data_IF_027053984619
#
_entry.id   IF_027053984619
#
_cell.length_a   1.000
_cell.length_b   1.000
_cell.length_c   1.000
_cell.angle_alpha   90.00
_cell.angle_beta   90.00
_cell.angle_gamma   90.00
#
_symmetry.space_group_name_H-M   'P 1'
#
loop_
_entity.id
_entity.type
_entity.pdbx_description
1 polymer ?
#
# COMPACT_ATOMS: atom_id res chain seq x y z
N UNK A 1 -74.94 -26.84 -52.58
CA UNK A 1 -74.25 -26.34 -53.83
C UNK A 1 -72.72 -26.18 -53.61
N UNK A 2 -71.95 -27.00 -54.00
CA UNK A 2 -70.68 -27.01 -54.46
C UNK A 2 -69.99 -26.01 -54.89
N UNK A 3 -68.91 -25.62 -54.72
CA UNK A 3 -67.63 -25.21 -54.99
C UNK A 3 -66.30 -25.04 -54.05
N UNK A 4 -65.27 -26.44 -54.54
CA UNK A 4 -64.41 -26.65 -54.43
C UNK A 4 -63.19 -24.98 -55.23
N UNK A 5 -62.94 -24.72 -54.40
CA UNK A 5 -61.14 -24.07 -55.29
C UNK A 5 -59.76 -24.60 -54.76
N UNK A 6 -59.10 -25.73 -55.61
CA UNK A 6 -57.78 -25.65 -55.52
C UNK A 6 -56.93 -24.39 -55.73
N UNK A 7 -56.13 -24.46 -54.43
CA UNK A 7 -54.60 -23.14 -54.54
C UNK A 7 -53.84 -23.37 -54.31
N UNK A 8 -52.69 -24.25 -54.93
CA UNK A 8 -51.40 -24.11 -55.27
C UNK A 8 -50.29 -23.67 -53.67
N UNK A 9 -49.67 -24.29 -53.44
CA UNK A 9 -48.85 -24.19 -52.36
C UNK A 9 -47.59 -23.68 -53.40
N UNK A 10 -46.76 -22.77 -53.25
CA UNK A 10 -45.57 -22.54 -52.98
C UNK A 10 -44.37 -22.85 -52.52
N UNK A 11 -43.62 -23.53 -52.54
CA UNK A 11 -42.60 -23.57 -50.93
C UNK A 11 -41.72 -22.91 -51.65
N UNK A 12 -41.32 -21.80 -50.58
CA UNK A 12 -40.36 -20.74 -50.94
C UNK A 12 -38.91 -21.67 -50.14
N UNK A 13 -38.14 -21.99 -50.65
CA UNK A 13 -37.19 -22.55 -50.20
C UNK A 13 -35.99 -21.14 -49.10
N UNK A 14 -35.88 -21.65 -48.27
CA UNK A 14 -35.11 -20.68 -47.44
C UNK A 14 -33.17 -21.29 -47.77
N UNK A 15 -32.68 -20.34 -47.85
CA UNK A 15 -31.12 -20.70 -48.41
C UNK A 15 -30.72 -21.42 -47.17
N UNK A 16 -29.88 -22.23 -47.54
CA UNK A 16 -29.01 -23.04 -46.34
C UNK A 16 -27.65 -22.51 -45.77
N UNK A 17 -27.67 -22.13 -44.43
CA UNK A 17 -26.90 -21.80 -43.89
C UNK A 17 -25.67 -23.01 -43.83
N UNK A 18 -24.06 -22.02 -43.61
CA UNK A 18 -22.84 -23.43 -43.82
C UNK A 18 -23.10 -24.01 -42.41
N UNK A 19 -22.94 -25.37 -42.38
CA UNK A 19 -22.84 -25.90 -41.07
C UNK A 19 -21.39 -25.58 -40.25
N UNK A 20 -21.66 -25.55 -39.04
CA UNK A 20 -20.56 -25.79 -38.32
C UNK A 20 -19.25 -26.58 -38.43
N UNK A 21 -18.17 -26.46 -38.58
CA UNK A 21 -17.16 -27.82 -38.33
C UNK A 21 -17.10 -28.12 -36.89
N UNK A 22 -17.16 -29.38 -36.77
CA UNK A 22 -16.87 -30.14 -35.81
C UNK A 22 -15.34 -29.43 -35.17
N UNK A 23 -15.70 -29.77 -33.36
CA UNK A 23 -14.25 -29.37 -32.87
C UNK A 23 -13.01 -30.67 -33.41
N UNK A 24 -12.40 -29.95 -34.57
CA UNK A 24 -10.94 -31.01 -34.60
C UNK A 24 -9.76 -30.97 -33.36
N UNK A 25 -9.16 -32.06 -32.83
CA UNK A 25 -8.19 -32.36 -32.00
C UNK A 25 -7.15 -31.06 -32.23
N UNK A 26 -6.86 -30.69 -31.10
CA UNK A 26 -5.53 -29.30 -30.76
C UNK A 26 -4.18 -29.88 -31.42
N UNK A 27 -4.50 -29.63 -32.48
CA UNK A 27 -3.03 -29.51 -32.91
C UNK A 27 -2.03 -27.92 -32.73
N UNK A 28 -0.81 -28.04 -32.65
CA UNK A 28 -0.08 -26.94 -32.89
C UNK A 28 -0.69 -25.29 -32.76
N UNK A 29 -0.40 -24.66 -31.55
CA UNK A 29 -0.50 -23.26 -31.37
C UNK A 29 0.88 -22.84 -31.41
N UNK A 30 1.48 -22.12 -32.37
CA UNK A 30 2.56 -21.50 -32.22
C UNK A 30 3.02 -20.97 -30.63
N UNK A 31 4.13 -21.01 -29.83
CA UNK A 31 4.45 -20.72 -29.21
C UNK A 31 4.62 -19.50 -29.03
N UNK A 32 3.88 -18.08 -28.78
CA UNK A 32 4.39 -16.71 -28.63
C UNK A 32 5.70 -17.06 -27.55
N UNK A 33 6.73 -15.82 -28.05
CA UNK A 33 7.71 -15.61 -27.08
C UNK A 33 7.62 -15.78 -25.58
N UNK A 34 8.37 -16.55 -24.62
CA UNK A 34 7.92 -16.56 -23.42
C UNK A 34 8.24 -15.19 -22.99
N UNK A 35 7.57 -14.84 -22.37
CA UNK A 35 7.50 -13.46 -21.10
C UNK A 35 9.41 -13.71 -20.67
N UNK A 36 9.78 -12.51 -21.16
CA UNK A 36 11.11 -12.95 -20.60
C UNK A 36 11.52 -13.03 -19.30
N UNK A 37 12.41 -13.55 -19.51
CA UNK A 37 12.79 -13.46 -17.73
C UNK A 37 13.02 -12.52 -17.12
N UNK A 38 12.28 -12.27 -15.71
CA UNK A 38 12.76 -10.63 -15.69
C UNK A 38 14.56 -10.55 -15.05
N UNK A 39 14.63 -9.17 -15.31
CA UNK A 39 15.99 -9.22 -15.35
C UNK A 39 16.52 -9.41 -14.43
N UNK A 40 18.00 -10.09 -13.85
CA UNK A 40 18.10 -10.58 -12.73
C UNK A 40 18.25 -9.14 -11.86
N UNK A 41 17.72 -9.41 -10.68
CA UNK A 41 17.32 -7.90 -10.08
C UNK A 41 18.79 -7.72 -9.63
N UNK A 42 19.38 -6.37 -9.68
CA UNK A 42 20.39 -6.16 -9.18
C UNK A 42 20.66 -6.41 -7.59
N UNK A 43 21.89 -6.73 -7.37
CA UNK A 43 22.18 -7.24 -6.00
C UNK A 43 21.30 -6.16 -4.83
N UNK A 44 21.12 -7.16 -4.14
CA UNK A 44 20.36 -6.20 -3.05
C UNK A 44 21.42 -5.24 -2.22
N UNK A 45 21.26 -3.60 -2.21
CA UNK A 45 22.10 -2.62 -1.64
C UNK A 45 21.86 -3.65 -0.33
N UNK A 46 21.74 -4.40 0.27
CA UNK A 46 22.51 -4.63 1.78
C UNK A 46 23.60 -4.15 2.04
N UNK A 47 24.56 -3.52 0.88
CA UNK A 47 25.88 -2.47 1.72
C UNK A 47 25.41 -2.11 2.63
N UNK A 48 25.59 -2.38 3.91
CA UNK A 48 25.65 -1.27 4.81
C UNK A 48 26.71 -0.56 4.13
N UNK A 49 26.01 0.96 4.29
CA UNK A 49 26.75 2.20 4.57
C UNK A 49 27.58 2.62 5.57
N UNK A 50 28.65 1.65 5.74
CA UNK A 50 29.92 2.06 6.66
C UNK A 50 29.94 3.26 7.10
N UNK A 51 29.55 3.29 8.92
CA UNK A 51 28.88 4.87 9.10
C UNK A 51 30.16 5.35 9.07
N UNK A 52 30.04 6.38 9.80
CA UNK A 52 30.60 8.08 10.22
C UNK A 52 31.45 8.50 9.83
N UNK A 53 32.90 7.19 9.21
CA UNK A 53 34.43 7.73 8.68
C UNK A 53 34.05 7.92 7.03
N UNK A 54 33.03 8.18 6.62
CA UNK A 54 32.85 8.45 4.79
C UNK A 54 31.91 10.10 4.84
N UNK A 55 31.71 10.50 6.34
CA UNK A 55 31.75 12.69 5.89
C UNK A 55 32.54 13.04 5.00
N UNK A 56 31.94 14.03 4.82
CA UNK A 56 32.86 15.10 4.12
C UNK A 56 34.12 15.88 5.09
N UNK A 57 34.83 15.35 5.31
CA UNK A 57 35.80 16.10 6.55
C UNK A 57 37.40 16.53 5.48
N UNK A 58 37.81 17.13 6.43
CA UNK A 58 39.12 17.63 5.93
C UNK A 58 40.09 16.52 5.72
N UNK A 59 40.28 15.67 6.68
CA UNK A 59 40.89 14.41 6.37
C UNK A 59 41.13 13.12 5.13
N UNK A 60 39.09 13.14 4.86
CA UNK A 60 38.98 12.75 3.46
C UNK A 60 39.25 13.66 2.41
N UNK A 61 38.92 14.72 2.14
CA UNK A 61 39.64 15.66 1.30
C UNK A 61 41.18 15.45 0.87
N UNK A 62 41.67 15.80 2.36
CA UNK A 62 43.13 15.29 1.79
C UNK A 62 44.00 14.58 1.40
N UNK A 63 43.15 13.90 1.88
CA UNK A 63 43.68 11.67 0.98
C UNK A 63 43.03 11.64 -0.16
N UNK A 64 42.28 12.43 -0.35
CA UNK A 64 41.60 12.24 -1.83
C UNK A 64 42.40 13.16 -3.09
N UNK A 65 43.14 14.65 -2.62
CA UNK A 65 43.90 14.93 -3.08
C UNK A 65 45.46 14.87 -2.82
N UNK A 66 46.05 13.87 -2.34
CA UNK A 66 47.09 13.32 -2.10
C UNK A 66 48.02 13.55 -3.27
N UNK A 67 47.68 12.80 -4.66
CA UNK A 67 48.62 13.68 -5.57
C UNK A 67 49.15 14.51 -5.83
N UNK A 68 48.25 16.00 -5.93
CA UNK A 68 48.73 17.01 -5.64
C UNK A 68 49.31 17.53 -4.67
N UNK A 69 48.88 17.22 -3.59
CA UNK A 69 50.13 17.75 -2.41
C UNK A 69 51.39 17.00 -2.34
N UNK A 70 51.45 15.75 -2.51
CA UNK A 70 52.63 15.18 -3.30
C UNK A 70 53.66 15.80 -4.41
N UNK A 71 52.88 16.07 -5.27
CA UNK A 71 53.44 16.86 -6.70
C UNK A 71 53.92 18.33 -6.04
N UNK A 72 53.22 19.06 -5.11
CA UNK A 72 53.32 20.57 -4.58
C UNK A 72 54.77 20.20 -3.90
N UNK A 73 54.76 19.18 -3.04
CA UNK A 73 56.48 19.12 -2.28
C UNK A 73 57.33 18.37 -3.29
N UNK A 74 57.33 17.59 -4.31
CA UNK A 74 58.36 17.65 -5.35
C UNK A 74 59.08 18.64 -6.25
N UNK A 75 57.37 19.62 -6.65
CA UNK A 75 57.82 20.98 -7.51
C UNK A 75 59.10 21.76 -6.37
N UNK A 76 58.63 21.94 -4.66
CA UNK A 76 59.16 22.84 -3.62
C UNK A 76 60.75 22.24 -3.96
N UNK A 77 60.76 20.84 -3.59
CA UNK A 77 62.52 19.75 -3.97
C UNK A 77 63.01 20.53 -4.84
N UNK A 78 62.73 20.33 -6.11
CA UNK A 78 63.19 20.88 -7.71
C UNK A 78 63.77 22.01 -7.26
N UNK A 79 62.22 22.96 -7.09
CA UNK A 79 62.90 24.45 -7.02
C UNK A 79 64.08 24.97 -6.23
N UNK A 80 64.36 24.42 -5.00
CA UNK A 80 65.16 24.46 -4.06
C UNK A 80 66.80 23.79 -4.09
N UNK A 81 66.23 22.75 -5.04
CA UNK A 81 67.59 22.29 -5.71
C UNK A 81 68.51 22.61 -6.95
N UNK A 82 67.51 23.64 -7.63
CA UNK A 82 67.67 24.12 -8.91
C UNK A 82 68.72 25.59 -8.03
N UNK A 83 68.04 26.26 -7.33
CA UNK A 83 68.45 27.12 -6.59
C UNK A 83 69.69 27.16 -5.87
N UNK A 84 69.77 25.59 -5.33
CA UNK A 84 71.32 24.93 -4.63
C UNK A 84 72.51 25.28 -5.53
N UNK A 85 72.06 24.36 -6.97
CA UNK A 85 73.42 24.55 -8.03
C UNK A 85 73.46 25.61 -8.46
N UNK A 86 72.13 27.15 -8.58
CA UNK A 86 72.62 28.46 -9.20
C UNK A 86 73.64 29.19 -8.33
N UNK A 87 73.90 28.57 -6.66
CA UNK A 87 74.37 29.29 -5.77
C UNK A 87 74.10 30.50 -4.94
N UNK A 88 72.77 30.52 -5.17
CA UNK A 88 71.53 31.17 -3.96
C UNK A 88 72.12 31.24 -2.86
N UNK A 89 71.77 31.80 -2.02
CA UNK A 89 72.02 32.30 -0.40
C UNK A 89 70.84 31.37 0.36
N UNK A 90 71.16 30.40 0.98
CA UNK A 90 70.13 29.40 2.19
C UNK A 90 68.91 30.02 2.21
N UNK A 91 69.19 31.69 3.17
CA UNK A 91 68.10 32.88 3.23
C UNK A 91 66.92 32.48 1.92
N UNK A 92 67.20 32.52 0.89
CA UNK A 92 66.30 33.24 -0.15
C UNK A 92 65.72 31.89 -0.81
N UNK A 93 66.54 30.50 -0.58
CA UNK A 93 66.11 29.36 -0.85
C UNK A 93 64.76 28.76 0.35
N UNK A 94 64.79 29.04 1.71
CA UNK A 94 64.26 29.14 2.48
C UNK A 94 62.80 30.09 2.28
N UNK A 95 63.21 30.93 1.65
CA UNK A 95 62.20 32.43 1.50
C UNK A 95 60.68 31.39 0.21
N UNK A 96 61.46 31.20 -0.50
CA UNK A 96 61.10 30.62 -1.82
C UNK A 96 60.05 28.92 -1.89
N UNK A 97 60.70 28.62 -0.97
CA UNK A 97 60.24 27.51 -0.44
C UNK A 97 59.09 27.48 0.70
N UNK A 98 59.06 28.54 1.52
CA UNK A 98 58.15 29.00 2.24
C UNK A 98 56.99 29.16 1.55
N UNK A 99 57.15 30.34 0.70
CA UNK A 99 56.16 31.08 -0.31
C UNK A 99 55.16 29.81 -1.10
N UNK A 100 55.70 29.09 -1.77
CA UNK A 100 55.65 27.88 -2.29
C UNK A 100 54.60 26.90 -1.92
N UNK A 101 55.12 26.60 -0.17
CA UNK A 101 54.19 25.73 0.57
C UNK A 101 53.14 26.54 0.96
N UNK A 102 53.15 28.15 1.37
CA UNK A 102 51.97 29.10 1.69
C UNK A 102 51.34 28.68 0.68
N UNK A 103 51.44 28.73 -0.34
CA UNK A 103 50.54 29.29 -1.88
C UNK A 103 49.80 27.71 -1.69
N UNK A 104 50.73 26.61 -2.12
CA UNK A 104 49.69 25.47 -1.99
C UNK A 104 49.00 24.86 -0.77
N UNK A 105 49.54 25.35 0.27
CA UNK A 105 48.11 25.41 1.25
C UNK A 105 46.60 26.38 1.37
N UNK A 106 47.08 27.57 0.95
CA UNK A 106 45.89 28.31 0.74
C UNK A 106 45.22 27.55 -0.45
N UNK A 107 45.69 27.14 -1.95
CA UNK A 107 45.05 26.46 -3.09
C UNK A 107 44.12 25.33 -2.44
N UNK A 108 44.63 24.71 -1.76
CA UNK A 108 44.03 23.50 -0.94
C UNK A 108 43.02 23.84 -0.07
N UNK A 109 43.25 24.68 1.17
CA UNK A 109 42.21 25.22 1.69
C UNK A 109 40.68 25.98 1.04
N UNK A 110 41.61 27.11 0.19
CA UNK A 110 40.22 27.49 -0.85
C UNK A 110 39.33 26.49 -2.23
N UNK A 111 40.03 25.66 -1.96
CA UNK A 111 39.19 24.12 -2.72
C UNK A 111 38.17 23.60 -2.01
N UNK A 112 38.97 23.13 -0.82
CA UNK A 112 38.01 22.76 0.48
C UNK A 112 36.96 23.41 1.02
N UNK A 113 36.87 24.73 0.93
CA UNK A 113 35.91 25.85 1.42
C UNK A 113 34.90 25.96 0.15
N UNK A 114 35.49 25.73 -1.22
CA UNK A 114 34.28 26.02 -1.84
C UNK A 114 33.28 24.99 -2.16
N UNK A 115 33.69 23.78 -1.88
CA UNK A 115 32.74 22.59 -2.10
C UNK A 115 32.04 22.13 -0.83
N UNK A 116 32.70 22.41 0.02
CA UNK A 116 32.17 22.21 1.38
C UNK A 116 30.77 22.33 2.02
N UNK A 117 29.87 22.95 1.66
CA UNK A 117 28.77 23.32 1.69
C UNK A 117 28.01 22.04 1.15
N UNK A 118 28.43 22.31 -0.48
CA UNK A 118 27.60 20.98 -1.47
C UNK A 118 27.60 19.20 -1.07
N UNK A 119 29.12 19.42 -0.36
CA UNK A 119 28.91 17.82 0.20
C UNK A 119 28.21 17.50 1.34
N UNK A 120 28.81 18.60 1.97
CA UNK A 120 28.17 18.46 3.77
C UNK A 120 26.38 18.28 3.55
N UNK A 121 25.80 19.00 2.77
CA UNK A 121 24.62 18.83 2.59
C UNK A 121 24.01 17.17 2.30
N UNK A 122 24.42 17.01 0.95
CA UNK A 122 24.85 15.81 0.12
C UNK A 122 25.26 14.48 1.13
N UNK A 123 25.88 15.09 2.02
CA UNK A 123 25.89 13.71 3.24
C UNK A 123 24.64 13.64 4.28
N UNK A 124 24.68 15.08 4.92
CA UNK A 124 23.17 14.77 5.51
C UNK A 124 22.48 14.19 5.06
N UNK A 125 21.65 14.09 3.76
CA UNK A 125 20.80 13.46 2.74
C UNK A 125 21.18 12.04 3.01
N UNK A 126 22.16 11.13 2.64
CA UNK A 126 22.54 9.90 2.80
C UNK A 126 22.00 9.46 4.16
N UNK A 127 22.20 10.21 4.77
CA UNK A 127 21.50 9.65 6.36
C UNK A 127 20.17 9.64 7.01
N UNK A 128 19.25 10.26 5.92
CA UNK A 128 17.96 10.66 5.83
C UNK A 128 17.27 9.98 4.35
N UNK A 129 17.29 9.47 4.01
CA UNK A 129 16.29 8.66 2.86
C UNK A 129 15.19 8.56 2.03
N UNK A 130 14.48 8.90 3.89
CA UNK A 130 12.95 9.54 3.58
C UNK A 130 12.84 11.21 2.84
N UNK A 131 14.22 11.85 3.05
CA UNK A 131 14.22 12.95 2.18
C UNK A 131 14.92 13.04 0.77
N UNK A 132 15.24 11.94 0.18
CA UNK A 132 15.96 11.90 -1.14
C UNK A 132 15.15 11.99 -1.98
N UNK A 133 14.01 11.99 -1.82
CA UNK A 133 12.96 12.66 -2.93
C UNK A 133 13.00 14.55 -3.19
N UNK A 134 13.50 15.17 -2.44
CA UNK A 134 13.22 16.27 -2.27
C UNK A 134 14.94 17.03 -2.67
N UNK A 135 15.96 16.18 -2.79
CA UNK A 135 17.24 16.30 -3.09
C UNK A 135 17.58 17.51 -3.97
N UNK A 136 16.90 17.02 -5.18
CA UNK A 136 16.88 18.25 -6.65
C UNK A 136 16.55 19.37 -6.09
N UNK A 137 15.25 19.84 -5.10
CA UNK A 137 14.55 21.40 -5.10
C UNK A 137 15.94 21.75 -3.72
N UNK A 138 16.18 20.91 -2.42
CA UNK A 138 17.14 21.69 -1.35
C UNK A 138 18.78 21.81 -1.82
N UNK A 139 19.09 21.44 -2.79
CA UNK A 139 20.60 21.05 -2.59
C UNK A 139 21.19 22.36 -3.61
N UNK A 140 21.65 23.06 -2.89
CA UNK A 140 22.14 24.51 -3.56
C UNK A 140 23.28 23.93 -4.77
N UNK A 141 23.40 24.93 -6.47
CA UNK A 141 24.10 24.37 -7.00
C UNK A 141 25.59 24.75 -6.82
N UNK A 142 26.47 23.77 -7.61
CA UNK A 142 28.05 23.84 -6.96
C UNK A 142 28.43 24.43 -7.72
N UNK A 143 29.87 24.97 -7.34
CA UNK A 143 30.48 26.08 -7.99
C UNK A 143 31.81 25.08 -8.64
N UNK A 144 31.25 23.65 -8.31
CA UNK A 144 32.82 22.91 -9.22
C UNK A 144 32.32 22.33 -10.51
N UNK A 145 32.98 22.00 -11.26
CA UNK A 145 32.28 21.22 -12.61
C UNK A 145 31.95 19.93 -12.36
N UNK A 146 33.26 19.46 -11.01
CA UNK A 146 32.72 17.78 -10.74
C UNK A 146 31.27 18.05 -9.97
N UNK A 147 31.43 19.26 -9.09
CA UNK A 147 30.15 19.08 -8.31
C UNK A 147 29.22 19.32 -9.17
N UNK A 148 28.91 19.75 -10.45
CA UNK A 148 27.37 20.64 -11.15
C UNK A 148 27.66 19.18 -11.94
N UNK A 149 28.46 18.70 -12.33
CA UNK A 149 28.06 17.22 -12.97
C UNK A 149 27.66 15.89 -12.46
N UNK A 150 27.72 16.33 -10.76
CA UNK A 150 27.30 15.48 -9.91
C UNK A 150 25.83 15.79 -9.74
N UNK A 151 25.64 16.95 -9.06
CA UNK A 151 24.17 17.72 -9.31
C UNK A 151 23.00 17.56 -10.30
N UNK A 152 24.12 17.83 -11.66
CA UNK A 152 23.11 17.65 -12.50
C UNK A 152 22.45 15.53 -12.95
N UNK A 153 23.30 15.33 -12.86
CA UNK A 153 22.58 13.66 -12.84
C UNK A 153 22.10 13.38 -11.81
N UNK A 154 22.27 13.83 -10.49
CA UNK A 154 21.20 13.64 -8.88
C UNK A 154 19.74 13.95 -9.65
N UNK A 155 19.79 15.56 -10.12
CA UNK A 155 18.89 16.20 -10.40
C UNK A 155 17.92 15.69 -11.66
N UNK A 156 18.36 14.52 -12.49
CA UNK A 156 18.06 13.95 -13.69
C UNK A 156 17.62 12.97 -12.83
N UNK A 157 17.88 12.07 -12.37
CA UNK A 157 17.64 10.85 -11.75
C UNK A 157 16.53 11.04 -10.65
N UNK A 158 16.34 11.90 -9.72
CA UNK A 158 15.46 12.58 -9.02
C UNK A 158 14.01 12.89 -9.67
N UNK A 159 14.47 13.49 -10.86
CA UNK A 159 13.17 14.17 -11.68
C UNK A 159 12.65 12.90 -12.78
N UNK A 160 13.77 11.74 -12.64
CA UNK A 160 12.94 10.61 -13.58
C UNK A 160 12.08 9.75 -12.66
N UNK A 161 12.53 9.49 -11.34
CA UNK A 161 12.10 8.58 -10.25
C UNK A 161 10.24 9.51 -9.77
N UNK A 162 10.59 10.71 -9.33
CA UNK A 162 9.84 11.42 -9.38
C UNK A 162 8.04 11.20 -10.12
N UNK A 163 8.68 11.21 -11.75
CA UNK A 163 7.53 11.41 -12.59
C UNK A 163 7.01 9.92 -13.08
N UNK A 164 8.08 8.58 -12.24
CA UNK A 164 7.58 7.48 -12.61
C UNK A 164 6.30 6.95 -11.48
N UNK A 165 6.82 7.76 -10.38
CA UNK A 165 6.31 7.85 -8.87
C UNK A 165 4.95 8.31 -9.28
N UNK A 166 4.58 9.58 -10.03
CA UNK A 166 3.61 10.38 -10.46
C UNK A 166 2.05 9.38 -11.38
N UNK A 167 3.51 8.63 -12.24
CA UNK A 167 2.82 7.78 -13.56
C UNK A 167 1.97 6.95 -12.81
N UNK A 168 2.85 5.80 -11.79
CA UNK A 168 2.43 4.71 -11.22
C UNK A 168 0.63 5.34 -10.08
N UNK A 169 1.62 6.67 -9.46
CA UNK A 169 0.07 6.75 -8.88
C UNK A 169 -0.68 6.92 -9.63
N UNK A 170 -1.30 7.32 -10.81
CA UNK A 170 -1.92 8.17 -11.88
C UNK A 170 -2.85 6.77 -12.55
N UNK A 171 -1.77 5.99 -12.74
CA UNK A 171 -2.31 4.29 -13.32
C UNK A 171 -3.11 3.80 -12.24
N UNK A 172 -2.77 3.83 -11.18
CA UNK A 172 -3.63 3.06 -9.83
C UNK A 172 -5.02 3.79 -9.49
N UNK A 173 -5.32 5.00 -9.84
CA UNK A 173 -6.25 6.21 -9.47
C UNK A 173 -7.45 5.72 -10.94
N UNK A 174 -6.97 5.46 -11.70
CA UNK A 174 -7.57 5.04 -12.92
C UNK A 174 -8.35 3.61 -13.05
N UNK A 175 -7.18 2.58 -12.49
CA UNK A 175 -7.23 1.59 -12.40
C UNK A 175 -8.49 1.29 -11.11
N UNK A 176 -8.81 2.01 -9.97
CA UNK A 176 -9.76 2.08 -9.05
C UNK A 176 -11.10 2.93 -9.68
N UNK A 177 -10.94 3.70 -10.42
CA UNK A 177 -12.11 4.30 -11.02
C UNK A 177 -12.91 3.23 -11.89
N UNK A 178 -12.54 2.91 -13.02
CA UNK A 178 -12.73 1.68 -13.74
C UNK A 178 -13.25 0.67 -12.95
N UNK A 179 -12.54 -0.06 -11.81
CA UNK A 179 -13.35 -0.77 -10.90
C UNK A 179 -14.55 -0.19 -10.32
N UNK A 180 -14.70 0.79 -9.82
CA UNK A 180 -15.79 1.86 -9.26
C UNK A 180 -16.86 1.37 -10.16
N UNK A 181 -16.37 1.81 -11.26
CA UNK A 181 -17.54 1.45 -12.90
C UNK A 181 -17.92 0.36 -12.89
N UNK A 182 -17.19 -0.25 -12.92
CA UNK A 182 -17.79 -1.67 -12.90
C UNK A 182 -18.40 -2.48 -11.97
N UNK A 183 -18.13 -2.40 -10.66
CA UNK A 183 -19.09 -2.62 -9.21
C UNK A 183 -20.34 -1.96 -9.22
N UNK A 184 -20.32 -0.86 -9.91
CA UNK A 184 -21.87 -0.04 -10.19
C UNK A 184 -22.13 -0.68 -11.47
N UNK A 185 -22.14 -1.36 -12.35
CA UNK A 185 -22.89 -1.70 -13.30
C UNK A 185 -23.21 -3.45 -13.29
N UNK A 186 -22.48 -3.76 -12.13
CA UNK A 186 -22.80 -5.28 -11.62
C UNK A 186 -23.97 -5.41 -10.53
N UNK A 187 -23.78 -4.12 -10.04
CA UNK A 187 -24.81 -4.01 -8.72
C UNK A 187 -26.20 -3.72 -9.22
N UNK A 188 -26.48 -3.42 -10.49
CA UNK A 188 -27.81 -3.15 -11.50
C UNK A 188 -28.42 -4.38 -11.75
N UNK A 189 -27.93 -4.90 -12.44
CA UNK A 189 -28.27 -6.65 -12.86
C UNK A 189 -28.66 -7.39 -11.38
N UNK A 190 -27.60 -7.27 -10.56
CA UNK A 190 -27.74 -8.55 -9.01
C UNK A 190 -29.01 -7.67 -8.75
N UNK A 191 -29.09 -6.38 -8.20
CA UNK A 191 -30.38 -5.72 -7.69
C UNK A 191 -32.00 -5.96 -8.77
N UNK A 192 -31.59 -6.02 -10.26
CA UNK A 192 -33.06 -6.38 -11.05
C UNK A 192 -33.21 -7.56 -10.59
N UNK A 193 -32.45 -8.51 -10.64
CA UNK A 193 -32.70 -10.18 -10.10
C UNK A 193 -33.24 -10.60 -8.97
N UNK A 194 -32.92 -9.32 -7.99
CA UNK A 194 -33.26 -9.85 -6.55
C UNK A 194 -34.92 -9.24 -6.52
N UNK A 195 -34.78 -8.35 -7.44
CA UNK A 195 -36.37 -7.41 -7.43
C UNK A 195 -37.00 -8.59 -7.93
N UNK A 196 -37.21 -8.93 -9.25
CA UNK A 196 -37.75 -10.00 -9.69
C UNK A 196 -37.82 -11.35 -8.87
N UNK A 197 -37.20 -11.91 -8.48
CA UNK A 197 -37.46 -12.89 -7.15
C UNK A 197 -38.16 -12.45 -6.01
N UNK A 198 -38.80 -10.77 -5.44
CA UNK A 198 -39.09 -10.50 -4.05
C UNK A 198 -40.29 -11.09 -4.25
N UNK A 199 -41.11 -11.44 -5.41
CA UNK A 199 -42.19 -11.86 -5.57
C UNK A 199 -42.48 -13.21 -5.44
N UNK A 200 -41.56 -14.04 -5.62
CA UNK A 200 -40.96 -15.54 -6.04
C UNK A 200 -40.80 -16.26 -4.37
N UNK A 201 -42.01 -17.38 -4.35
CA UNK A 201 -41.36 -18.16 -3.20
C UNK A 201 -41.15 -19.99 -2.92
N UNK A 202 -40.28 -20.68 -2.04
CA UNK A 202 -40.26 -21.59 -2.43
C UNK A 202 -38.49 -21.87 -2.44
N UNK A 203 -38.16 -22.79 -1.60
CA UNK A 203 -37.05 -23.27 -1.60
C UNK A 203 -35.63 -23.13 -2.52
N UNK A 204 -36.27 -23.77 -3.70
CA UNK A 204 -35.32 -23.24 -4.67
C UNK A 204 -35.04 -21.79 -4.80
N UNK A 205 -35.84 -20.61 -4.73
CA UNK A 205 -36.03 -19.72 -4.91
C UNK A 205 -34.90 -18.75 -3.86
N UNK A 206 -35.31 -19.49 -2.53
CA UNK A 206 -34.31 -19.23 -1.38
C UNK A 206 -32.77 -19.08 -1.72
N UNK A 207 -32.39 -20.31 -2.02
CA UNK A 207 -31.10 -20.38 -2.77
C UNK A 207 -30.46 -19.20 -3.79
N UNK A 208 -31.27 -19.60 -4.76
CA UNK A 208 -31.05 -18.33 -5.92
C UNK A 208 -31.29 -17.13 -5.24
N UNK A 209 -31.51 -16.61 -4.47
CA UNK A 209 -31.32 -15.35 -3.51
C UNK A 209 -30.05 -15.12 -2.72
N UNK A 210 -29.81 -16.25 -1.63
CA UNK A 210 -28.82 -16.42 -1.52
C UNK A 210 -27.32 -16.62 -2.13
N UNK A 211 -27.53 -16.99 -3.35
CA UNK A 211 -26.59 -16.42 -4.22
C UNK A 211 -26.28 -15.31 -4.99
N UNK A 212 -26.98 -14.75 -5.16
CA UNK A 212 -27.29 -13.23 -5.58
C UNK A 212 -26.79 -12.07 -4.18
N UNK A 213 -27.01 -12.87 -2.71
CA UNK A 213 -26.54 -11.87 -1.99
C UNK A 213 -25.06 -12.06 -1.97
N UNK A 214 -24.81 -12.88 -2.18
CA UNK A 214 -23.30 -13.73 -2.23
C UNK A 214 -22.32 -13.16 -3.10
N UNK A 215 -23.02 -12.91 -4.25
CA UNK A 215 -22.71 -12.36 -5.51
C UNK A 215 -22.18 -11.00 -5.12
N UNK A 216 -22.89 -10.47 -4.54
CA UNK A 216 -23.22 -9.11 -4.20
C UNK A 216 -22.08 -8.55 -3.22
N UNK A 217 -21.65 -9.43 -2.28
CA UNK A 217 -20.87 -8.95 -1.09
C UNK A 217 -19.41 -9.81 -1.87
N UNK A 218 -19.12 -10.09 -2.80
CA UNK A 218 -18.33 -10.22 -3.34
C UNK A 218 -17.51 -9.48 -4.43
N UNK A 219 -18.54 -8.58 -5.23
CA UNK A 219 -18.65 -7.22 -6.09
C UNK A 219 -17.56 -6.32 -4.68
N UNK A 220 -18.68 -5.81 -3.54
CA UNK A 220 -18.27 -4.96 -2.62
C UNK A 220 -16.93 -5.22 -2.40
N UNK A 221 -16.21 -6.71 -1.81
CA UNK A 221 -15.14 -6.85 -1.41
C UNK A 221 -14.40 -6.73 -2.55
N UNK A 222 -14.36 -6.58 -4.14
CA UNK A 222 -13.34 -6.14 -4.78
C UNK A 222 -13.51 -4.69 -4.94
N UNK A 223 -14.66 -3.97 -4.89
CA UNK A 223 -14.59 -2.76 -4.11
C UNK A 223 -13.86 -2.34 -3.51
N UNK A 224 -13.74 -2.32 -2.03
CA UNK A 224 -12.97 -2.10 -1.17
C UNK A 224 -11.42 -2.66 -1.36
N UNK A 225 -11.00 -3.72 -2.09
CA UNK A 225 -10.17 -3.76 -2.04
C UNK A 225 -8.85 -2.95 -3.47
N UNK A 226 -9.46 -2.86 -4.18
CA UNK A 226 -9.30 -1.97 -4.78
C UNK A 226 -9.29 -0.27 -4.43
N UNK A 227 -10.12 -0.02 -3.08
CA UNK A 227 -9.69 1.45 -2.99
C UNK A 227 -9.02 1.21 -1.47
N UNK A 228 -8.81 0.28 -1.14
CA UNK A 228 -7.63 0.15 0.09
C UNK A 228 -6.15 0.54 -0.97
N UNK A 229 -5.78 0.03 -2.06
CA UNK A 229 -4.43 0.70 -2.92
C UNK A 229 -4.52 2.02 -3.11
N UNK A 230 -5.33 2.80 -2.80
CA UNK A 230 -5.40 4.36 -3.09
C UNK A 230 -5.65 5.39 -1.75
N UNK A 231 -5.79 4.09 -0.57
CA UNK A 231 -6.74 4.86 0.61
C UNK A 231 -5.90 6.34 1.36
N UNK A 232 -4.80 6.56 0.90
CA UNK A 232 -4.32 8.14 1.81
C UNK A 232 -4.72 9.03 1.87
N UNK A 233 -6.25 9.13 0.70
CA UNK A 233 -6.78 10.53 0.18
C UNK A 233 -7.87 10.60 0.25
N UNK A 234 -8.89 9.68 0.47
CA UNK A 234 -10.32 9.05 0.83
C UNK A 234 -11.23 9.27 2.00
N UNK A 235 -10.20 9.29 2.80
CA UNK A 235 -10.91 9.17 4.25
C UNK A 235 -11.83 10.00 4.51
N UNK A 236 -13.15 10.23 4.76
CA UNK A 236 -14.06 11.11 5.50
C UNK A 236 -14.83 10.88 7.38
N UNK A 237 -13.51 11.46 7.77
CA UNK A 237 -13.06 11.06 9.42
C UNK A 237 -14.37 12.30 10.09
N UNK A 238 -15.53 11.33 10.29
CA UNK A 238 -16.30 12.38 11.30
C UNK A 238 -16.57 11.46 12.14
N UNK A 239 -17.49 12.53 13.19
CA UNK A 239 -17.53 11.84 14.65
C UNK A 239 -18.93 11.45 14.82
N UNK A 240 -19.33 10.61 14.97
CA UNK A 240 -20.05 8.73 14.93
C UNK A 240 -20.25 8.50 16.13
N UNK A 241 -21.84 8.38 16.32
CA UNK A 241 -22.50 7.62 17.15
C UNK A 241 -22.12 5.79 17.24
N UNK A 242 -21.35 5.50 18.00
CA UNK A 242 -20.69 4.09 18.17
C UNK A 242 -22.12 2.89 18.23
N UNK A 243 -23.25 3.03 19.12
CA UNK A 243 -24.37 2.49 18.89
C UNK A 243 -25.14 2.45 17.73
N UNK A 244 -25.17 3.67 16.80
CA UNK A 244 -26.12 4.16 15.82
C UNK A 244 -25.64 2.89 14.63
N UNK A 245 -24.31 2.82 14.66
CA UNK A 245 -23.26 2.61 13.61
C UNK A 245 -23.33 1.12 13.90
N UNK A 246 -23.00 0.60 14.68
CA UNK A 246 -23.09 -1.17 15.01
C UNK A 246 -24.17 -1.48 14.91
N UNK A 247 -25.65 -0.84 14.80
CA UNK A 247 -27.15 -0.82 14.56
C UNK A 247 -27.20 -1.06 12.86
N UNK A 248 -26.84 -0.31 12.47
CA UNK A 248 -26.63 0.18 11.05
C UNK A 248 -26.23 -0.93 10.16
N UNK A 249 -25.04 -1.60 10.99
CA UNK A 249 -24.39 -2.34 10.30
C UNK A 249 -25.04 -3.63 10.50
N UNK A 250 -25.13 -4.29 11.20
CA UNK A 250 -26.53 -5.51 11.77
C UNK A 250 -27.58 -5.34 10.84
N UNK A 251 -28.57 -4.51 10.71
CA UNK A 251 -29.18 -3.92 9.60
C UNK A 251 -29.25 -4.49 8.37
N UNK A 252 -27.97 -3.55 8.07
CA UNK A 252 -27.45 -4.27 6.72
C UNK A 252 -27.28 -5.55 6.02
N UNK A 253 -26.79 -6.42 7.19
CA UNK A 253 -26.54 -7.47 7.25
C UNK A 253 -27.64 -8.92 7.81
N UNK A 254 -28.82 -8.16 7.99
CA UNK A 254 -30.44 -8.93 8.87
C UNK A 254 -30.55 -9.96 8.26
N UNK A 255 -30.21 -10.04 6.72
CA UNK A 255 -30.53 -11.65 5.94
C UNK A 255 -29.48 -12.72 6.80
N UNK A 256 -28.62 -12.30 6.38
CA UNK A 256 -27.23 -13.61 6.56
C UNK A 256 -27.33 -13.58 8.04
N UNK A 257 -27.75 -12.92 9.32
CA UNK A 257 -28.10 -13.37 10.67
C UNK A 257 -28.99 -13.91 10.89
N UNK A 258 -30.35 -13.29 10.28
CA UNK A 258 -31.46 -14.18 10.47
C UNK A 258 -31.18 -15.44 9.95
N UNK A 259 -30.34 -15.99 9.05
CA UNK A 259 -30.73 -16.91 8.33
C UNK A 259 -29.79 -18.04 8.72
N UNK A 260 -28.56 -17.37 9.45
CA UNK A 260 -27.75 -18.44 10.47
C UNK A 260 -28.42 -18.60 12.08
N UNK A 261 -29.37 -17.54 12.48
CA UNK A 261 -30.36 -17.64 13.66
C UNK A 261 -29.49 -17.13 14.75
N UNK A 262 -28.69 -15.80 14.37
CA UNK A 262 -28.42 -15.34 14.99
C UNK A 262 -29.05 -14.42 15.53
N UNK A 263 -28.59 -14.29 17.16
CA UNK A 263 -29.02 -13.42 18.47
C UNK A 263 -27.99 -12.64 18.72
N UNK A 264 -28.74 -10.65 18.51
CA UNK A 264 -27.79 -10.23 19.06
C UNK A 264 -28.05 -9.18 20.02
N UNK A 265 -26.65 -8.85 21.05
CA UNK A 265 -26.69 -8.67 22.42
C UNK A 265 -26.30 -6.63 22.03
N UNK A 266 -26.63 -5.41 22.45
CA UNK A 266 -26.15 -4.56 22.53
C UNK A 266 -25.69 -3.86 24.06
N UNK A 267 -24.56 -4.15 24.65
CA UNK A 267 -24.20 -3.41 25.70
C UNK A 267 -23.24 -1.92 25.33
N UNK A 268 -23.18 -0.95 24.73
CA UNK A 268 -22.94 -0.04 23.85
C UNK A 268 -23.70 1.51 24.46
N UNK A 269 -23.22 2.12 25.44
CA UNK A 269 -23.59 3.44 25.77
C UNK A 269 -23.99 4.64 24.57
N UNK A 270 -25.42 5.07 24.60
CA UNK A 270 -25.88 5.90 23.42
C UNK A 270 -24.97 6.91 23.59
N UNK A 271 -24.30 7.49 24.72
CA UNK A 271 -23.57 8.73 24.25
C UNK A 271 -21.91 8.55 23.88
N UNK A 272 -21.73 7.07 23.29
CA UNK A 272 -20.14 6.96 23.13
C UNK A 272 -19.97 7.32 21.68
N UNK A 273 -19.53 8.32 21.68
CA UNK A 273 -18.85 8.86 20.24
C UNK A 273 -17.40 8.59 19.81
N UNK A 274 -16.97 8.32 18.54
CA UNK A 274 -15.91 7.56 17.77
C UNK A 274 -15.56 8.50 16.61
N UNK A 275 -14.26 8.76 16.27
CA UNK A 275 -13.90 9.34 14.74
C UNK A 275 -13.58 8.27 13.56
N UNK A 276 -14.27 8.62 13.24
CA UNK A 276 -13.93 7.61 11.72
C UNK A 276 -14.79 7.48 10.67
N UNK A 277 -14.42 7.36 9.47
CA UNK A 277 -15.11 6.84 8.52
C UNK A 277 -16.26 5.73 8.60
N UNK A 278 -17.50 6.31 8.18
CA UNK A 278 -18.90 5.70 8.59
C UNK A 278 -18.61 4.35 7.62
N UNK A 279 -18.27 4.47 6.36
CA UNK A 279 -18.30 3.74 5.00
C UNK A 279 -17.48 2.26 5.44
N UNK A 280 -16.24 2.78 6.12
CA UNK A 280 -15.17 1.74 6.32
C UNK A 280 -15.44 0.95 7.28
N UNK A 281 -15.71 1.88 8.80
CA UNK A 281 -15.88 0.87 9.56
C UNK A 281 -17.48 0.18 9.73
N UNK A 282 -18.32 1.04 8.82
CA UNK A 282 -19.42 -0.30 8.44
C UNK A 282 -18.78 -1.58 7.74
N UNK A 283 -18.06 -1.43 6.57
CA UNK A 283 -17.40 -2.54 5.93
C UNK A 283 -17.13 -3.73 7.19
N UNK A 284 -15.74 -3.00 8.48
CA UNK A 284 -14.84 -3.81 9.19
C UNK A 284 -15.78 -4.64 10.06
N UNK A 285 -17.06 -3.87 10.66
CA UNK A 285 -17.94 -4.77 11.37
C UNK A 285 -18.63 -5.84 10.71
N UNK A 286 -18.94 -5.13 9.21
CA UNK A 286 -19.78 -6.09 8.24
C UNK A 286 -19.13 -7.46 8.19
N UNK A 287 -17.32 -7.54 8.28
CA UNK A 287 -16.56 -8.53 8.09
C UNK A 287 -16.70 -9.58 9.07
N UNK A 288 -16.60 -8.79 10.40
CA UNK A 288 -16.70 -9.09 11.70
C UNK A 288 -18.17 -10.48 11.47
N UNK A 289 -19.45 -9.28 11.17
CA UNK A 289 -20.91 -10.05 11.32
C UNK A 289 -20.76 -11.57 10.42
N UNK A 290 -19.93 -11.29 9.15
CA UNK A 290 -20.34 -12.34 8.17
C UNK A 290 -19.33 -13.32 8.62
N UNK A 291 -18.49 -13.42 9.31
CA UNK A 291 -17.24 -14.34 9.63
C UNK A 291 -17.90 -15.15 11.12
N UNK A 292 -18.77 -14.50 11.76
CA UNK A 292 -19.38 -15.11 12.93
C UNK A 292 -20.59 -15.64 12.22
N UNK A 293 -21.33 -15.24 11.52
CA UNK A 293 -22.52 -16.12 11.00
C UNK A 293 -21.88 -17.50 10.19
N UNK A 294 -20.85 -17.34 9.87
CA UNK A 294 -20.29 -18.04 8.80
C UNK A 294 -19.74 -19.60 9.70
N UNK A 295 -19.17 -18.98 10.63
CA UNK A 295 -18.44 -20.36 12.04
C UNK A 295 -19.14 -20.21 13.14
N UNK A 296 -20.73 -20.32 12.29
CA UNK A 296 -21.59 -21.29 13.68
C UNK A 296 -22.20 -20.24 14.72
N UNK A 297 -21.54 -18.99 14.95
CA UNK A 297 -22.29 -18.06 15.87
C UNK A 297 -23.92 -18.18 15.92
N UNK A 298 -24.08 -18.61 17.56
CA UNK A 298 -25.28 -18.36 17.54
C UNK A 298 -25.84 -16.64 18.55
N UNK A 299 -24.95 -16.22 18.70
CA UNK A 299 -24.67 -15.13 19.84
C UNK A 299 -23.91 -13.92 19.41
N UNK A 300 -24.22 -12.69 19.24
CA UNK A 300 -22.63 -11.95 18.53
C UNK A 300 -23.45 -10.43 19.75
N UNK A 301 -22.05 -10.48 21.02
CA UNK A 301 -22.22 -9.24 21.63
C UNK A 301 -21.40 -7.88 21.43
N UNK A 302 -22.20 -6.87 21.33
CA UNK A 302 -21.70 -5.97 21.61
C UNK A 302 -21.19 -5.07 22.35
N UNK A 303 -19.87 -4.88 23.08
CA UNK A 303 -19.50 -3.92 24.30
C UNK A 303 -18.79 -2.96 23.78
N UNK A 304 -19.10 -1.73 24.24
CA UNK A 304 -18.30 -0.17 23.87
C UNK A 304 -17.93 0.31 24.97
N UNK A 305 -16.55 0.50 25.26
CA UNK A 305 -15.75 1.27 26.66
C UNK A 305 -15.29 2.05 26.32
N UNK A 306 -15.17 3.28 26.92
CA UNK A 306 -14.04 4.09 27.05
C UNK A 306 -12.96 4.02 27.69
N UNK A 307 -11.73 3.92 27.18
CA UNK A 307 -10.35 3.67 28.18
C UNK A 307 -9.49 4.82 28.41
N UNK A 308 -8.83 4.86 29.32
CA UNK A 308 -7.81 6.01 29.24
C UNK A 308 -8.37 7.69 29.15
N UNK A 309 -9.43 7.98 29.52
CA UNK A 309 -10.56 9.09 29.00
C UNK A 309 -9.87 10.20 30.06
N UNK A 310 -9.42 11.36 29.15
CA UNK A 310 -8.13 12.46 29.59
C UNK A 310 -7.17 12.07 29.33
N UNK A 311 -6.77 11.31 29.25
CA UNK A 311 -5.00 10.91 29.00
C UNK A 311 -4.80 11.30 27.16
N UNK A 312 -3.70 11.40 26.98
CA UNK A 312 -2.74 11.13 25.52
C UNK A 312 -3.14 9.80 24.78
N UNK A 313 -3.61 8.58 25.33
CA UNK A 313 -3.83 7.33 24.55
C UNK A 313 -5.12 6.89 25.63
N UNK A 314 -6.25 7.77 25.72
CA UNK A 314 -8.01 8.12 25.34
C UNK A 314 -8.08 7.28 24.02
N UNK A 315 -8.90 5.98 24.53
CA UNK A 315 -9.99 5.45 23.21
C UNK A 315 -11.10 4.79 23.76
N UNK A 316 -11.65 4.64 22.71
CA UNK A 316 -12.89 3.80 22.56
C UNK A 316 -12.63 2.69 22.14
N UNK A 317 -12.92 1.24 22.97
CA UNK A 317 -13.23 -0.01 21.94
C UNK A 317 -14.12 -0.36 22.02
N UNK A 318 -14.70 -0.77 20.83
CA UNK A 318 -15.46 -1.55 20.45
C UNK A 318 -15.26 -2.77 20.58
N UNK A 319 -16.14 -3.93 21.22
CA UNK A 319 -15.84 -4.95 21.37
C UNK A 319 -16.79 -6.18 20.52
N UNK A 320 -16.47 -6.83 19.39
CA UNK A 320 -17.41 -7.41 19.47
C UNK A 320 -17.10 -8.92 19.65
N UNK A 321 -18.11 -9.70 20.41
CA UNK A 321 -18.02 -11.16 20.77
C UNK A 321 -18.70 -11.94 20.07
N UNK A 322 -18.57 -13.01 19.52
CA UNK A 322 -19.47 -14.46 19.01
C UNK A 322 -19.09 -15.39 20.06
N UNK A 323 -20.08 -16.59 20.11
CA UNK A 323 -20.22 -18.23 20.54
C UNK A 323 -19.75 -19.36 19.60
N UNK A 324 -18.93 -18.47 18.20
CA UNK A 324 -19.06 -19.40 17.17
C UNK A 324 -17.76 -20.60 17.26
N UNK A 325 -17.34 -21.36 16.11
CA UNK A 325 -16.27 -22.56 16.27
C UNK A 325 -15.33 -21.63 17.27
N UNK A 326 -14.70 -20.42 17.35
CA UNK A 326 -13.68 -19.94 17.38
C UNK A 326 -12.34 -20.49 16.50
N UNK A 327 -11.16 -20.04 16.48
CA UNK A 327 -10.20 -19.81 15.89
C UNK A 327 -8.90 -20.78 16.99
N UNK A 328 -8.58 -21.91 16.12
CA UNK A 328 -6.87 -22.49 16.16
C UNK A 328 -5.94 -21.68 16.90
N UNK A 329 -5.25 -21.61 17.87
CA UNK A 329 -4.12 -20.75 18.26
C UNK A 329 -3.19 -20.43 17.20
N UNK A 330 -2.77 -21.61 16.97
CA UNK A 330 -1.94 -21.67 15.72
C UNK A 330 -2.39 -20.72 14.76
N UNK A 331 -3.28 -20.37 14.29
CA UNK A 331 -4.03 -20.05 13.24
C UNK A 331 -4.01 -18.23 13.81
N UNK A 332 -4.48 -17.64 14.40
CA UNK A 332 -4.89 -16.30 15.23
C UNK A 332 -3.76 -15.23 14.93
N UNK A 333 -2.41 -16.33 15.05
CA UNK A 333 -2.02 -14.69 14.34
C UNK A 333 -1.35 -14.07 12.91
N UNK A 334 -2.51 -15.63 11.91
CA UNK A 334 -2.08 -15.45 10.75
C UNK A 334 -3.43 -14.84 10.05
N UNK A 335 -4.52 -14.84 10.74
CA UNK A 335 -6.33 -14.36 10.27
C UNK A 335 -6.23 -12.90 9.67
N UNK A 336 -5.27 -11.80 9.70
CA UNK A 336 -5.19 -11.06 8.73
C UNK A 336 -4.36 -10.99 7.47
N UNK A 337 -3.77 -12.50 7.41
CA UNK A 337 -2.86 -12.59 5.98
C UNK A 337 -3.51 -12.43 4.80
N UNK A 338 -2.54 -12.13 3.79
CA UNK A 338 -3.74 -12.10 2.87
C UNK A 338 -4.11 -13.36 2.11
N UNK A 339 -5.13 -13.73 2.11
CA UNK A 339 -5.67 -15.17 1.05
C UNK A 339 -5.19 -15.87 2.48
N UNK A 340 -5.50 -15.60 3.71
CA UNK A 340 -4.95 -16.75 4.73
C UNK A 340 -6.54 -17.55 5.11
N UNK A 341 -6.98 -18.56 4.52
CA UNK A 341 -8.44 -19.53 5.09
C UNK A 341 -7.53 -20.23 6.51
N UNK A 342 -8.15 -20.66 7.48
CA UNK A 342 -7.39 -21.60 8.47
C UNK A 342 -8.07 -22.85 8.04
N UNK A 343 -7.79 -23.98 8.91
CA UNK A 343 -8.26 -24.97 8.53
C UNK A 343 -9.47 -25.44 8.51
N UNK A 344 -10.68 -24.56 9.18
CA UNK A 344 -11.92 -24.69 9.38
C UNK A 344 -12.48 -23.97 7.71
N UNK A 345 -11.75 -22.96 7.31
CA UNK A 345 -12.35 -22.24 6.10
C UNK A 345 -12.06 -22.90 4.93
N UNK A 346 -11.44 -23.91 5.02
CA UNK A 346 -10.72 -24.91 3.90
C UNK A 346 -11.62 -25.92 3.60
N UNK A 347 -12.57 -26.36 4.58
CA UNK A 347 -13.71 -27.92 4.85
C UNK A 347 -15.01 -26.79 4.49
N UNK A 348 -15.31 -25.33 4.68
CA UNK A 348 -16.24 -24.70 4.20
C UNK A 348 -16.12 -24.16 2.82
N UNK A 349 -15.38 -24.61 1.83
CA UNK A 349 -14.92 -24.13 0.19
C UNK A 349 -15.32 -22.36 0.29
N UNK A 350 -15.86 -22.04 1.00
CA UNK A 350 -16.28 -20.61 0.71
C UNK A 350 -15.32 -19.12 1.19
N UNK A 351 -14.80 -19.38 2.05
CA UNK A 351 -13.49 -18.69 2.10
C UNK A 351 -12.57 -18.19 1.33
N UNK A 352 -12.27 -16.63 1.02
CA UNK A 352 -11.78 -15.56 0.06
C UNK A 352 -10.26 -15.45 0.85
N UNK A 353 -10.46 -15.39 2.41
CA UNK A 353 -9.24 -14.86 2.95
C UNK A 353 -8.81 -13.34 3.02
N UNK A 354 -9.70 -12.62 2.26
CA UNK A 354 -9.37 -11.04 1.64
C UNK A 354 -10.27 -10.48 2.83
N UNK A 355 -11.08 -10.68 3.22
CA UNK A 355 -12.43 -10.08 4.29
C UNK A 355 -11.81 -9.13 5.64
N UNK A 356 -11.02 -9.90 6.44
CA UNK A 356 -10.40 -10.10 8.04
C UNK A 356 -9.20 -8.87 7.38
N UNK A 357 -8.42 -9.56 6.19
CA UNK A 357 -6.96 -8.44 5.66
C UNK A 357 -7.65 -7.36 5.43
N UNK A 358 -8.65 -6.84 4.72
CA UNK A 358 -9.20 -5.52 4.30
C UNK A 358 -9.34 -4.90 5.03
N UNK A 359 -10.08 -5.03 6.44
CA UNK A 359 -10.57 -5.00 7.48
C UNK A 359 -9.08 -4.08 7.86
N UNK A 360 -8.25 -5.17 8.29
CA UNK A 360 -6.96 -4.68 9.42
C UNK A 360 -5.92 -3.58 8.38
N UNK A 361 -5.90 -3.96 7.04
CA UNK A 361 -5.69 -2.64 6.11
C UNK A 361 -6.41 -1.41 6.52
N UNK A 362 -7.40 -1.34 6.40
CA UNK A 362 -8.52 -0.30 6.37
C UNK A 362 -7.90 0.35 8.09
N UNK A 363 -8.33 -0.45 9.21
CA UNK A 363 -7.59 -0.14 10.37
C UNK A 363 -6.53 0.37 10.60
N UNK A 364 -5.31 -0.19 9.73
CA UNK A 364 -4.04 0.60 10.11
C UNK A 364 -4.01 2.22 9.20
N UNK A 365 -5.05 2.14 8.23
CA UNK A 365 -4.69 3.36 7.49
C UNK A 365 -5.66 4.33 7.85
N UNK A 366 -6.77 4.29 8.65
CA UNK A 366 -7.29 4.67 10.07
C UNK A 366 -6.70 5.37 10.97
N UNK A 367 -5.83 4.72 11.21
CA UNK A 367 -4.61 5.36 12.69
C UNK A 367 -5.72 4.68 13.58
N UNK A 368 -6.88 3.21 13.24
CA UNK A 368 -7.39 2.67 14.28
C UNK A 368 -6.42 1.22 14.92
N UNK A 369 -6.92 0.93 15.88
CA UNK A 369 -6.16 -0.80 16.47
C UNK A 369 -7.39 -1.47 15.91
N UNK A 370 -7.03 -3.15 15.84
CA UNK A 370 -7.91 -3.60 15.20
C UNK A 370 -6.58 -5.13 16.05
N UNK A 371 -7.71 -5.94 17.10
CA UNK A 371 -7.18 -7.37 17.73
C UNK A 371 -8.15 -8.33 17.36
N UNK A 372 -7.72 -9.46 17.49
CA UNK A 372 -8.82 -10.42 17.50
C UNK A 372 -7.85 -11.76 18.76
N UNK A 373 -8.43 -11.68 19.70
CA UNK A 373 -8.74 -12.51 20.47
C UNK A 373 -9.91 -14.08 20.06
N UNK A 374 -9.57 -15.47 20.07
CA UNK A 374 -10.39 -16.87 20.00
C UNK A 374 -9.42 -17.64 20.69
N UNK A 375 -10.65 -18.78 21.50
CA UNK A 375 -10.20 -20.14 21.90
C UNK A 375 -11.06 -21.00 20.60
N UNK A 376 -10.51 -22.33 20.24
CA UNK A 376 -10.87 -22.78 19.41
C UNK A 376 -11.97 -23.78 20.16
N UNK A 377 -13.07 -23.59 19.37
CA UNK A 377 -14.63 -23.98 20.15
C UNK A 377 -15.72 -23.52 21.13
N UNK A 378 -14.67 -22.18 21.64
CA UNK A 378 -15.61 -20.99 22.48
C UNK A 378 -16.22 -19.97 22.13
N UNK A 379 -15.75 -19.28 20.71
CA UNK A 379 -15.74 -18.41 20.13
C UNK A 379 -14.62 -17.36 19.48
N UNK A 380 -14.99 -15.79 19.37
CA UNK A 380 -13.87 -15.20 18.52
C UNK A 380 -14.74 -14.00 19.36
N UNK A 381 -13.55 -13.53 20.11
CA UNK A 381 -13.66 -11.56 20.08
C UNK A 381 -12.54 -10.70 19.29
N UNK A 382 -13.17 -10.05 18.51
CA UNK A 382 -12.71 -8.84 17.95
C UNK A 382 -12.69 -7.38 18.23
N UNK A 383 -11.88 -7.13 18.92
CA UNK A 383 -11.86 -5.60 19.25
C UNK A 383 -11.45 -4.44 18.39
N UNK A 384 -11.99 -3.35 18.01
CA UNK A 384 -11.80 -2.06 17.43
C UNK A 384 -11.56 -0.90 18.05
N UNK A 385 -10.59 -0.06 18.47
CA UNK A 385 -9.92 0.88 19.20
C UNK A 385 -9.79 2.09 18.00
N UNK A 386 -10.68 3.19 18.62
CA UNK A 386 -10.91 4.31 18.12
C UNK A 386 -10.20 5.53 18.85
N UNK A 387 -8.59 6.01 18.50
CA UNK A 387 -8.38 7.09 19.23
C UNK A 387 -8.89 8.66 19.50
N UNK A 388 -9.23 9.11 20.88
CA UNK A 388 -9.89 9.94 20.96
C UNK A 388 -8.99 11.46 20.58
N UNK A 389 -7.94 11.31 20.43
CA UNK A 389 -6.87 12.05 19.52
C UNK A 389 -6.50 11.89 18.62
N UNK A 390 -7.21 12.95 17.94
CA UNK A 390 -7.26 13.18 15.90
C UNK A 390 -5.70 13.13 15.56
N UNK A 391 -5.12 13.84 15.92
CA UNK A 391 -3.69 14.10 15.66
C UNK A 391 -3.02 12.86 15.50
N UNK A 392 -3.41 11.33 15.93
CA UNK A 392 -2.97 10.08 15.76
C UNK A 392 -3.30 9.39 14.80
N UNK A 393 -4.46 9.92 13.98
CA UNK A 393 -5.04 9.53 12.74
C UNK A 393 -4.12 10.40 11.73
N UNK A 394 -4.08 11.11 11.66
CA UNK A 394 -3.06 12.39 10.62
C UNK A 394 -2.09 11.41 10.65
N UNK A 395 -1.43 10.49 11.49
CA UNK A 395 0.42 10.34 11.30
C UNK A 395 0.10 8.66 10.89
N UNK A 396 -1.23 8.77 10.59
CA UNK A 396 -0.96 7.26 10.18
C UNK A 396 -1.31 6.68 8.42
N UNK A 397 -1.48 8.19 8.23
CA UNK A 397 -1.78 8.47 6.45
C UNK A 397 -0.62 9.71 5.84
N UNK A 398 0.46 9.69 6.72
CA UNK A 398 1.79 10.34 6.06
C UNK A 398 2.78 9.42 6.22
#
# INVERSE_FOLDING_TARGET
>A
MSASIRGNAAATQVPNSPACPAPGSPADSPHGPAPASPAPMPPSADGQVNGPERAYSFGAYLRSRAGFALGAVALIAVVAGIMAVTGSNASAIALVSLCEALFACVALAADFLRDREFYQQLDLFCDSPENARYLSSILDEPRTLEGFVAYRALAVQGKAASDELVEQSRDMKEYRDYIELWVHEAKTPIASAQLALASLHGPEIGKVRGDLDRIESRVEQVLYYARSATLSEDFSIEELNLAALARKACRQRSRTLIGAGVSLEFGIDEALKVLADAKWTDFIIGQVLENSAKYGAKTIRFEGTMKNAGTKDGCVELAICDDGDGIPAADVPRVFDRGFTGSQGRAHHKATGMGLHLAAVACERMGLGLRISSEDGTGTTVALTFPLDRTRMDLAGA
#
